data_IF_546604152434
#
_entry.id   IF_546604152434
#
_cell.length_a   1.000
_cell.length_b   1.000
_cell.length_c   1.000
_cell.angle_alpha   90.00
_cell.angle_beta   90.00
_cell.angle_gamma   90.00
#
_symmetry.space_group_name_H-M   'P 1'
#
loop_
_entity.id
_entity.type
_entity.pdbx_description
1 polymer ?
#
# COMPACT_ATOMS: atom_id res chain seq x y z
N UNK A 1 -30.04 -4.63 -3.16
CA UNK A 1 -29.43 -3.24 -3.63
C UNK A 1 -27.96 -3.50 -4.00
N UNK A 2 -27.67 -3.43 -5.26
CA UNK A 2 -26.05 -3.53 -5.85
C UNK A 2 -25.47 -2.22 -5.11
N UNK A 3 -24.66 -2.86 -4.04
CA UNK A 3 -23.95 -1.49 -3.81
C UNK A 3 -23.00 -0.85 -4.38
N UNK A 4 -23.36 0.74 -4.52
CA UNK A 4 -22.45 1.25 -5.73
C UNK A 4 -20.84 0.89 -5.27
N UNK A 5 -20.26 0.51 -6.46
CA UNK A 5 -18.86 0.14 -6.89
C UNK A 5 -18.33 1.71 -6.13
N UNK A 6 -17.83 1.69 -5.01
CA UNK A 6 -16.77 2.48 -4.64
C UNK A 6 -15.64 2.63 -5.66
N UNK A 7 -15.08 4.73 -5.89
CA UNK A 7 -14.48 5.04 -6.82
C UNK A 7 -12.61 3.90 -6.30
N UNK A 8 -12.30 3.55 -7.23
CA UNK A 8 -11.33 2.34 -7.22
C UNK A 8 -10.12 3.31 -6.49
N UNK A 9 -10.20 4.73 -7.24
CA UNK A 9 -8.89 5.63 -6.29
C UNK A 9 -8.98 5.61 -4.86
N UNK A 10 -10.65 6.21 -4.65
CA UNK A 10 -11.01 6.73 -2.73
C UNK A 10 -10.68 4.93 -2.61
N UNK A 11 -10.68 4.07 -2.69
CA UNK A 11 -10.56 2.84 -2.52
C UNK A 11 -9.47 2.18 -2.29
N UNK A 12 -8.17 2.93 -3.38
CA UNK A 12 -6.86 2.87 -2.89
C UNK A 12 -6.66 3.48 -2.04
N UNK A 13 -6.96 4.79 -2.10
CA UNK A 13 -6.13 5.74 -0.66
C UNK A 13 -6.38 5.21 0.63
N UNK A 14 -8.11 4.40 0.54
CA UNK A 14 -8.41 4.31 1.80
C UNK A 14 -7.50 3.38 2.78
N UNK A 15 -6.57 2.36 1.86
CA UNK A 15 -5.86 1.13 1.97
C UNK A 15 -4.79 1.84 2.44
N UNK A 16 -4.09 2.95 1.47
CA UNK A 16 -2.81 3.60 1.69
C UNK A 16 -2.80 4.18 3.15
N UNK A 17 -4.12 4.34 3.53
CA UNK A 17 -4.40 5.60 4.61
C UNK A 17 -4.14 4.48 6.12
N UNK A 18 -5.05 3.38 6.16
CA UNK A 18 -5.21 1.94 7.15
C UNK A 18 -3.79 1.52 7.38
N UNK A 19 -2.90 1.43 5.97
CA UNK A 19 -1.58 0.67 6.01
C UNK A 19 -0.65 1.74 6.91
N UNK A 20 -0.60 2.57 6.17
CA UNK A 20 0.08 3.84 7.04
C UNK A 20 0.00 4.25 8.61
N UNK A 21 -1.58 4.29 8.87
CA UNK A 21 -2.20 4.29 10.33
C UNK A 21 -1.65 2.97 11.19
N UNK A 22 -2.12 1.84 10.76
CA UNK A 22 -0.73 1.01 11.35
C UNK A 22 0.18 0.72 11.65
N UNK A 23 1.08 1.12 10.43
CA UNK A 23 2.80 1.27 10.83
C UNK A 23 3.20 2.35 11.57
N UNK A 24 2.12 3.33 11.66
CA UNK A 24 2.48 4.73 13.08
C UNK A 24 2.12 3.94 14.21
N UNK A 25 1.02 3.10 14.19
CA UNK A 25 0.49 2.50 15.23
C UNK A 25 1.54 1.93 16.42
N UNK A 26 2.41 1.23 15.31
CA UNK A 26 3.26 0.19 15.76
C UNK A 26 4.81 0.96 15.78
N UNK A 27 4.77 2.09 16.23
CA UNK A 27 6.00 2.81 16.22
C UNK A 27 6.85 3.37 14.77
N UNK A 28 6.46 3.37 13.64
CA UNK A 28 7.10 3.52 12.49
C UNK A 28 6.87 4.71 12.06
N UNK A 29 7.27 5.75 11.50
CA UNK A 29 7.32 6.78 10.77
C UNK A 29 6.96 6.45 9.48
N UNK A 30 5.23 6.51 8.48
CA UNK A 30 5.28 6.22 7.44
C UNK A 30 4.81 7.30 6.95
N UNK A 31 4.93 7.19 5.39
CA UNK A 31 4.63 8.57 4.80
C UNK A 31 4.21 7.94 3.29
N UNK A 32 2.51 8.17 3.48
CA UNK A 32 2.19 8.26 2.10
C UNK A 32 2.32 8.70 1.06
N UNK A 33 3.09 8.25 0.01
CA UNK A 33 3.27 9.33 -1.47
C UNK A 33 2.17 9.62 -2.25
N UNK A 34 2.51 11.23 -2.61
CA UNK A 34 1.54 11.54 -4.01
C UNK A 34 1.17 10.75 -4.96
N UNK A 35 0.48 10.95 -5.73
CA UNK A 35 -0.11 10.17 -6.83
C UNK A 35 1.03 10.65 -7.82
N UNK A 36 1.82 9.70 -8.07
CA UNK A 36 2.38 9.51 -9.64
C UNK A 36 4.37 9.11 -8.91
N UNK A 37 4.47 8.94 -7.97
CA UNK A 37 5.75 8.29 -7.26
C UNK A 37 5.42 7.35 -7.79
N UNK A 38 6.15 6.57 -9.03
CA UNK A 38 6.28 5.18 -9.44
C UNK A 38 7.04 4.09 -8.88
N UNK A 39 5.69 3.32 -8.54
CA UNK A 39 5.83 1.77 -7.57
C UNK A 39 6.23 2.06 -6.33
N UNK A 40 6.11 3.27 -5.36
CA UNK A 40 6.09 2.65 -3.88
C UNK A 40 4.79 3.63 -3.65
N UNK A 41 3.93 3.07 -2.69
CA UNK A 41 2.36 3.59 -2.31
C UNK A 41 3.23 4.67 -0.85
N UNK A 42 3.27 3.93 -0.06
CA UNK A 42 4.18 4.09 1.58
C UNK A 42 5.82 3.90 1.60
N UNK A 43 6.41 4.84 2.32
CA UNK A 43 7.84 4.68 2.73
C UNK A 43 7.19 4.99 3.69
N UNK A 44 8.29 3.75 4.90
CA UNK A 44 8.41 3.80 5.84
C UNK A 44 9.84 3.48 6.68
N UNK A 45 9.82 4.04 7.56
CA UNK A 45 11.37 4.32 8.44
C UNK A 45 10.82 4.04 9.97
N UNK A 46 12.11 2.91 10.79
CA UNK A 46 12.19 3.12 12.17
C UNK A 46 12.09 4.44 13.05
N UNK A 47 12.10 4.95 14.11
CA UNK A 47 11.83 6.43 14.53
C UNK A 47 13.23 6.75 14.68
N UNK A 48 14.45 5.81 14.26
CA UNK A 48 16.25 6.30 14.20
C UNK A 48 16.44 6.70 12.48
N UNK A 49 15.37 6.42 11.69
CA UNK A 49 15.85 6.67 10.47
C UNK A 49 17.05 5.81 9.57
N UNK A 50 17.43 4.49 10.69
CA UNK A 50 18.53 3.78 10.47
C UNK A 50 17.64 2.64 9.26
N UNK A 51 16.10 1.99 9.36
CA UNK A 51 15.85 1.20 8.56
C UNK A 51 14.40 2.06 7.87
N UNK A 52 15.22 1.73 6.28
CA UNK A 52 13.32 2.03 5.28
C UNK A 52 13.24 0.80 4.46
N UNK A 53 11.94 1.11 4.55
CA UNK A 53 11.08 0.00 3.56
C UNK A 53 9.86 0.55 2.72
N UNK A 54 9.92 0.82 1.47
CA UNK A 54 9.08 0.79 0.34
C UNK A 54 7.70 -0.24 0.70
N UNK A 55 6.59 0.41 0.90
CA UNK A 55 5.56 -0.72 0.73
C UNK A 55 4.29 -0.34 -0.48
N UNK A 56 3.97 -1.26 -1.09
CA UNK A 56 3.00 -1.42 -2.31
C UNK A 56 1.65 -1.60 -1.24
N UNK A 57 0.48 -1.09 -1.34
CA UNK A 57 -0.68 -1.10 -1.08
C UNK A 57 -1.93 -1.75 -2.61
N UNK A 58 -2.41 -2.98 -1.93
CA UNK A 58 -3.47 -3.26 -2.59
C UNK A 58 -4.66 -3.42 -2.07
N UNK A 59 -5.69 -2.79 -1.96
CA UNK A 59 -7.13 -2.58 -1.21
C UNK A 59 -8.36 -2.99 -2.66
N UNK A 60 -9.13 -3.88 -2.08
CA UNK A 60 -10.18 -4.09 -2.30
C UNK A 60 -11.35 -4.29 -1.81
N UNK A 61 -12.43 -3.63 -2.40
CA UNK A 61 -13.64 -3.40 -1.89
C UNK A 61 -14.69 -4.59 -2.02
N UNK A 62 -14.34 -5.92 -3.05
CA UNK A 62 -15.53 -6.79 -3.05
C UNK A 62 -14.82 -7.85 -2.64
N UNK A 63 -15.99 -8.98 -2.22
CA UNK A 63 -15.68 -9.98 -1.55
C UNK A 63 -14.83 -11.27 -1.70
N UNK A 64 -14.67 -11.29 -3.31
CA UNK A 64 -13.39 -12.47 -3.95
C UNK A 64 -12.67 -12.96 -3.21
N UNK A 65 -11.98 -13.87 -3.09
CA UNK A 65 -10.72 -14.80 -3.02
C UNK A 65 -9.10 -15.01 -2.84
N UNK A 66 -8.95 -13.76 -3.94
CA UNK A 66 -7.81 -13.77 -4.62
C UNK A 66 -7.29 -12.42 -5.16
N UNK A 67 -5.65 -12.35 -4.58
CA UNK A 67 -5.21 -10.86 -5.04
C UNK A 67 -4.45 -11.44 -6.17
N UNK A 68 -5.35 -10.71 -6.92
CA UNK A 68 -4.46 -11.39 -8.69
C UNK A 68 -3.74 -9.54 -8.88
N UNK A 69 -1.88 -9.80 -9.42
CA UNK A 69 -1.20 -9.04 -9.82
C UNK A 69 -0.84 -9.15 -11.42
N UNK A 70 -0.40 -8.12 -11.80
CA UNK A 70 -0.23 -7.90 -12.85
C UNK A 70 1.71 -8.25 -13.39
N UNK A 71 1.86 -9.02 -14.44
CA UNK A 71 2.94 -9.42 -14.80
C UNK A 71 4.07 -8.40 -14.60
N UNK A 72 4.11 -6.71 -14.20
CA UNK A 72 4.74 -6.39 -13.83
C UNK A 72 5.80 -6.34 -12.71
N UNK A 73 4.87 -6.51 -11.33
CA UNK A 73 5.08 -6.94 -10.24
C UNK A 73 5.91 -8.44 -10.37
N UNK A 74 5.75 -9.47 -11.23
CA UNK A 74 6.79 -10.37 -10.90
C UNK A 74 7.90 -9.61 -11.59
N UNK A 75 8.80 -8.75 -12.23
CA UNK A 75 9.74 -8.04 -12.17
C UNK A 75 10.43 -6.90 -11.68
N UNK A 76 9.16 -6.43 -10.94
CA UNK A 76 8.94 -5.66 -9.69
C UNK A 76 9.50 -5.53 -8.45
N UNK A 77 10.48 -6.17 -7.94
CA UNK A 77 11.22 -6.58 -6.49
C UNK A 77 11.95 -5.44 -6.44
N UNK A 78 12.39 -5.21 -4.90
CA UNK A 78 13.58 -4.86 -4.47
C UNK A 78 13.77 -5.31 -2.99
N UNK A 79 14.72 -5.40 -2.32
CA UNK A 79 15.19 -6.04 -1.11
C UNK A 79 14.15 -5.76 0.65
N UNK A 80 13.97 -4.26 0.08
CA UNK A 80 13.14 -3.57 0.47
C UNK A 80 11.77 -3.01 0.06
N UNK A 81 11.17 -3.66 -0.81
CA UNK A 81 9.98 -3.62 -0.84
C UNK A 81 8.98 -4.53 -0.75
N UNK A 82 7.89 -4.03 -0.33
CA UNK A 82 7.13 -5.04 0.32
C UNK A 82 5.43 -5.09 0.29
N UNK A 83 4.47 -5.68 0.10
CA UNK A 83 3.42 -5.36 -0.76
C UNK A 83 2.65 -5.76 0.92
N UNK A 84 1.12 -4.47 0.81
CA UNK A 84 0.03 -5.20 1.98
C UNK A 84 -1.47 -5.20 1.08
N UNK A 85 -2.11 -6.15 1.72
CA UNK A 85 -3.08 -6.69 0.77
C UNK A 85 -4.54 -6.39 1.96
#
# INVERSE_FOLDING_TARGET
MKKDKLNSILSGCAGEYLVAGELSRRGFIASVTLRNSKGVDILVTNEKATKTAAIQVKTRYSKGTAWVMNEKAESYHAPNLFYAF
#
